data_IF_769801574213
#
_entry.id   IF_769801574213
#
_cell.length_a   1.000
_cell.length_b   1.000
_cell.length_c   1.000
_cell.angle_alpha   90.00
_cell.angle_beta   90.00
_cell.angle_gamma   90.00
#
_symmetry.space_group_name_H-M   'P 1'
#
loop_
_entity.id
_entity.type
_entity.pdbx_description
1 polymer ?
#
# COMPACT_ATOMS: atom_id res chain seq x y z
N UNK A 1 22.70 6.89 5.00
CA UNK A 1 22.39 5.94 4.13
C UNK A 1 20.84 6.81 3.79
N UNK A 2 19.96 7.41 2.96
CA UNK A 2 19.18 8.19 2.99
C UNK A 2 18.13 7.28 2.52
N UNK A 3 16.94 7.38 3.62
CA UNK A 3 15.45 6.77 3.12
C UNK A 3 15.00 6.87 2.49
N UNK A 4 14.44 6.53 1.33
CA UNK A 4 13.87 6.94 0.32
C UNK A 4 12.20 7.87 0.56
N UNK A 5 12.03 9.04 0.02
CA UNK A 5 11.22 9.44 0.17
C UNK A 5 9.96 8.99 -0.48
N UNK A 6 9.03 8.22 0.33
CA UNK A 6 8.03 7.62 0.03
C UNK A 6 6.79 8.89 -0.40
N UNK A 7 6.48 8.76 -1.40
CA UNK A 7 5.12 9.79 -1.31
C UNK A 7 4.04 8.76 -1.85
N UNK A 8 2.98 9.03 -1.55
CA UNK A 8 1.63 8.18 -1.19
C UNK A 8 0.52 9.11 -1.77
N UNK A 9 -0.60 8.39 -2.53
CA UNK A 9 -1.73 9.30 -3.33
C UNK A 9 -2.93 8.58 -2.78
N UNK A 10 -3.88 9.22 -2.77
CA UNK A 10 -5.55 8.54 -2.52
C UNK A 10 -5.88 8.70 -3.82
N UNK A 11 -6.77 7.77 -4.13
CA UNK A 11 -7.57 7.46 -5.47
C UNK A 11 -8.47 8.27 -5.43
N UNK A 12 -9.28 9.77 -5.41
CA UNK A 12 -10.36 10.12 -5.23
C UNK A 12 -11.42 9.93 -6.21
N UNK A 13 -10.97 9.94 -7.17
CA UNK A 13 -12.43 10.75 -8.63
C UNK A 13 -12.46 9.12 -8.98
N UNK A 14 -13.27 8.54 -9.07
CA UNK A 14 -13.85 7.12 -9.56
C UNK A 14 -14.21 7.37 -11.15
N UNK A 15 -14.01 8.52 -11.44
CA UNK A 15 -14.18 8.49 -13.28
C UNK A 15 -12.96 8.04 -13.53
N UNK A 16 -12.81 7.57 -14.95
CA UNK A 16 -11.92 7.09 -15.69
C UNK A 16 -10.92 6.16 -15.57
N UNK A 17 -9.81 6.04 -15.45
CA UNK A 17 -9.03 4.41 -15.95
C UNK A 17 -9.49 3.76 -14.47
N UNK A 18 -10.24 3.40 -14.77
CA UNK A 18 -11.08 2.12 -13.70
C UNK A 18 -10.59 0.46 -13.75
N UNK A 19 -9.96 0.11 -14.43
CA UNK A 19 -9.07 -1.38 -15.00
C UNK A 19 -8.01 -1.56 -13.95
N UNK A 20 -7.53 -0.56 -13.86
CA UNK A 20 -6.40 -0.55 -13.05
C UNK A 20 -6.05 0.06 -11.59
N UNK A 21 -7.03 0.90 -11.27
CA UNK A 21 -7.26 1.60 -9.71
C UNK A 21 -8.77 1.40 -9.36
N UNK A 22 -8.54 1.45 -8.00
CA UNK A 22 -9.38 1.27 -7.19
C UNK A 22 -10.52 2.42 -6.36
N UNK A 23 -11.18 3.05 -6.64
CA UNK A 23 -11.33 4.41 -5.83
C UNK A 23 -11.15 3.82 -4.41
N UNK A 24 -10.59 5.11 -3.61
CA UNK A 24 -10.55 5.39 -2.13
C UNK A 24 -9.24 4.20 -1.95
N UNK A 25 -8.75 3.98 -2.79
CA UNK A 25 -7.02 3.30 -2.52
C UNK A 25 -6.06 3.66 -2.58
N UNK A 26 -5.02 4.12 -1.87
CA UNK A 26 -3.70 4.30 -1.61
C UNK A 26 -2.78 3.95 -2.81
N UNK A 27 -2.00 4.37 -3.24
CA UNK A 27 -1.21 4.39 -4.00
C UNK A 27 0.52 4.59 -3.60
N UNK A 28 1.53 4.39 -4.15
CA UNK A 28 2.63 4.48 -4.20
C UNK A 28 2.86 5.22 -5.56
N UNK A 29 3.67 6.45 -5.58
CA UNK A 29 4.00 7.24 -6.45
C UNK A 29 6.02 7.49 -6.48
N UNK A 30 6.31 7.01 -7.98
CA UNK A 30 7.41 7.41 -8.31
C UNK A 30 7.60 8.41 -9.09
N UNK A 31 8.89 9.07 -8.27
CA UNK A 31 9.43 10.33 -9.14
C UNK A 31 9.48 10.54 -10.51
N UNK A 32 8.66 11.40 -11.20
CA UNK A 32 8.90 10.98 -12.55
C UNK A 32 8.94 12.64 -13.55
N UNK A 33 9.33 13.32 -14.35
CA UNK A 33 9.56 14.23 -14.75
C UNK A 33 8.10 15.09 -15.20
N UNK A 34 7.52 13.74 -15.75
CA UNK A 34 6.14 13.80 -15.91
C UNK A 34 4.95 14.73 -15.11
N UNK A 35 5.53 14.98 -13.94
CA UNK A 35 4.70 15.79 -13.07
C UNK A 35 4.21 16.92 -13.36
N UNK A 36 5.65 17.63 -13.91
CA UNK A 36 5.27 18.84 -14.35
C UNK A 36 4.65 19.01 -15.35
N UNK A 37 4.03 18.24 -15.59
CA UNK A 37 2.98 18.28 -16.87
C UNK A 37 1.58 17.70 -16.54
N UNK A 38 1.30 17.45 -15.41
CA UNK A 38 0.24 17.08 -14.55
C UNK A 38 -0.11 15.82 -14.48
N UNK A 39 0.78 14.91 -14.55
CA UNK A 39 0.95 13.51 -14.63
C UNK A 39 1.82 12.92 -13.54
N UNK A 40 1.35 11.76 -12.64
CA UNK A 40 1.90 10.90 -11.67
C UNK A 40 2.74 10.02 -11.80
N UNK A 41 3.68 9.27 -12.01
CA UNK A 41 3.88 7.61 -11.74
C UNK A 41 3.22 6.75 -11.16
N UNK A 42 2.21 6.22 -10.84
CA UNK A 42 1.87 5.20 -9.74
C UNK A 42 1.99 3.91 -10.35
N UNK A 43 2.20 3.20 -9.12
CA UNK A 43 2.01 1.71 -8.83
C UNK A 43 0.55 1.59 -8.84
N UNK A 44 0.06 0.73 -10.09
CA UNK A 44 -1.31 0.69 -10.04
C UNK A 44 -1.42 -0.66 -8.94
N UNK A 45 -2.57 -1.18 -9.06
CA UNK A 45 -3.47 -2.49 -9.02
C UNK A 45 -2.90 -3.87 -9.09
N UNK A 46 -1.95 -3.64 -10.36
CA UNK A 46 -1.38 -4.64 -10.91
C UNK A 46 0.05 -4.79 -10.50
N UNK A 47 0.54 -3.73 -9.70
CA UNK A 47 1.94 -3.98 -9.22
C UNK A 47 2.62 -3.22 -9.88
N UNK A 48 2.38 -2.77 -11.50
CA UNK A 48 3.52 -2.34 -12.47
C UNK A 48 2.79 -0.60 -12.42
N UNK A 49 4.00 0.15 -12.89
CA UNK A 49 4.16 1.33 -12.75
C UNK A 49 3.51 2.08 -14.18
N UNK A 50 2.75 3.03 -13.95
CA UNK A 50 2.28 3.72 -15.03
C UNK A 50 1.85 5.50 -14.72
N UNK A 51 1.99 5.77 -15.94
CA UNK A 51 1.37 7.91 -16.12
C UNK A 51 -0.02 7.86 -15.60
N UNK A 52 -0.34 8.59 -14.56
CA UNK A 52 -2.06 9.12 -14.47
C UNK A 52 -1.77 10.43 -14.46
N UNK A 53 -3.16 10.85 -14.83
CA UNK A 53 -3.95 12.26 -14.56
C UNK A 53 -3.20 12.76 -13.20
N UNK A 54 -2.91 13.25 -12.65
CA UNK A 54 -2.73 14.24 -11.23
C UNK A 54 -4.06 14.47 -10.27
N UNK A 55 -4.82 14.89 -10.90
CA UNK A 55 -5.93 15.31 -10.89
C UNK A 55 -6.81 13.82 -10.12
N UNK A 56 -6.69 12.40 -10.37
CA UNK A 56 -7.28 11.76 -10.27
C UNK A 56 -7.31 11.36 -8.35
N UNK A 57 -5.82 11.81 -8.12
CA UNK A 57 -5.33 11.65 -6.91
C UNK A 57 -5.65 12.93 -6.13
N UNK A 58 -5.85 12.63 -4.54
CA UNK A 58 -4.86 13.47 -3.65
C UNK A 58 -3.95 12.82 -2.77
N UNK A 59 -2.44 13.76 -2.43
CA UNK A 59 -1.68 13.70 -1.80
C UNK A 59 -1.87 12.71 0.07
N UNK A 60 -1.29 12.09 0.17
CA UNK A 60 -1.71 11.96 1.75
C UNK A 60 -0.36 11.68 2.25
N UNK A 61 0.11 12.57 3.50
CA UNK A 61 0.75 13.18 4.56
C UNK A 61 1.28 11.67 5.54
N UNK A 62 -0.11 11.09 5.84
CA UNK A 62 0.19 10.34 6.88
C UNK A 62 -0.36 8.82 7.01
N UNK A 63 0.26 7.61 6.78
CA UNK A 63 0.06 6.58 6.91
C UNK A 63 -0.17 5.52 8.04
N UNK A 64 -0.53 6.35 8.99
CA UNK A 64 -0.74 5.53 10.27
C UNK A 64 -2.04 4.07 10.24
N UNK A 65 -3.05 4.43 9.16
CA UNK A 65 -4.38 3.91 8.90
C UNK A 65 -3.71 2.46 8.27
N UNK A 66 -4.91 1.82 8.41
CA UNK A 66 -4.74 0.23 7.32
C UNK A 66 -5.81 1.53 5.45
N UNK A 67 -4.50 1.19 4.69
CA UNK A 67 -5.39 1.78 3.64
C UNK A 67 -5.45 1.23 2.56
N UNK A 68 -5.00 0.22 2.68
CA UNK A 68 -5.16 -1.12 1.31
C UNK A 68 -5.01 -2.39 1.94
N UNK A 69 -5.20 -3.10 0.87
CA UNK A 69 -4.80 -4.70 1.40
C UNK A 69 -4.84 -5.54 0.33
N UNK A 70 -3.92 -6.57 0.67
CA UNK A 70 -3.63 -7.76 -0.46
C UNK A 70 -3.93 -8.82 0.01
N UNK A 71 -4.02 -10.23 -1.00
CA UNK A 71 -4.82 -11.28 -0.93
C UNK A 71 -3.56 -11.95 -1.33
N UNK A 72 -3.18 -13.02 -0.13
CA UNK A 72 -2.34 -13.95 -0.31
C UNK A 72 -2.58 -15.54 -0.42
N UNK A 73 -2.20 -16.17 -0.81
CA UNK A 73 -2.71 -17.70 -0.88
C UNK A 73 -1.71 -18.18 0.46
N UNK A 74 -2.20 -19.21 1.28
CA UNK A 74 -1.32 -19.53 2.41
C UNK A 74 -1.58 -21.11 2.45
N UNK A 75 -0.26 -22.13 2.49
CA UNK A 75 -0.51 -23.54 2.70
C UNK A 75 -1.17 -23.07 4.32
N UNK A 76 -2.20 -24.67 4.31
CA UNK A 76 -3.09 -24.99 5.67
C UNK A 76 -2.17 -24.89 6.58
N UNK A 77 -0.81 -25.72 6.93
CA UNK A 77 0.14 -25.75 7.56
C UNK A 77 0.51 -24.08 8.10
N UNK A 78 0.50 -23.20 7.19
CA UNK A 78 0.79 -21.86 7.84
C UNK A 78 -0.25 -21.10 8.40
N UNK A 79 -1.12 -21.66 8.03
CA UNK A 79 -2.79 -20.47 8.70
C UNK A 79 -2.65 -21.51 10.05
N UNK A 80 -2.58 -22.69 9.99
CA UNK A 80 -2.24 -23.01 11.34
C UNK A 80 -1.78 -22.90 12.20
N UNK A 81 0.15 -22.03 12.01
CA UNK A 81 0.53 -21.78 12.67
C UNK A 81 0.11 -20.52 12.58
N UNK A 82 -0.03 -20.00 12.37
CA UNK A 82 -0.28 -18.24 12.27
C UNK A 82 -1.27 -18.20 13.73
N UNK A 83 -2.58 -19.17 12.69
CA UNK A 83 -3.43 -19.10 14.37
C UNK A 83 -2.77 -19.27 15.79
N UNK A 84 -2.20 -20.38 15.84
CA UNK A 84 -1.82 -20.64 16.69
C UNK A 84 -1.22 -19.75 17.85
N UNK A 85 0.01 -19.04 16.83
CA UNK A 85 0.96 -17.83 17.62
C UNK A 85 -0.78 -16.80 18.04
N UNK A 86 -1.21 -16.30 16.97
CA UNK A 86 -2.13 -15.52 17.13
C UNK A 86 -2.64 -15.91 18.39
N UNK A 87 -3.57 -16.99 18.44
CA UNK A 87 -4.08 -17.28 19.69
C UNK A 87 -3.39 -16.68 21.27
N UNK A 88 -2.10 -17.42 21.34
CA UNK A 88 -0.87 -17.20 22.65
C UNK A 88 -1.18 -16.41 22.46
N UNK A 89 -1.14 -14.93 22.05
CA UNK A 89 -0.53 -13.66 21.47
C UNK A 89 -1.84 -13.01 22.08
N UNK A 90 -2.89 -13.45 22.05
CA UNK A 90 -4.55 -12.41 22.17
C UNK A 90 -4.34 -11.45 20.78
N UNK A 91 -3.76 -11.76 20.27
CA UNK A 91 -4.17 -10.86 19.11
C UNK A 91 -4.85 -11.71 17.32
N UNK A 92 -5.16 -10.59 16.49
CA UNK A 92 -5.88 -11.45 15.69
C UNK A 92 -4.74 -11.80 14.23
N UNK A 93 -5.13 -12.72 13.73
CA UNK A 93 -4.08 -13.12 12.39
C UNK A 93 -3.21 -12.18 11.60
N UNK A 94 -4.50 -11.26 11.54
CA UNK A 94 -3.96 -9.89 10.66
C UNK A 94 -3.03 -8.70 11.34
N UNK A 95 -3.32 -8.62 12.57
CA UNK A 95 -2.55 -8.14 13.36
C UNK A 95 -1.30 -8.59 13.45
N UNK A 96 -0.92 -9.88 13.98
CA UNK A 96 0.20 -10.38 13.66
C UNK A 96 0.84 -10.70 12.39
N UNK A 97 0.26 -10.71 11.42
CA UNK A 97 0.91 -10.98 10.15
C UNK A 97 1.39 -9.50 10.03
N UNK A 98 0.77 -8.30 10.11
CA UNK A 98 1.05 -6.89 9.95
C UNK A 98 2.63 -6.92 10.54
N UNK A 99 2.34 -6.97 11.94
CA UNK A 99 3.70 -7.77 12.97
C UNK A 99 4.91 -7.79 12.42
N UNK A 100 4.90 -8.35 11.50
CA UNK A 100 5.86 -9.65 10.80
C UNK A 100 6.21 -8.69 9.59
N UNK A 101 5.29 -8.47 8.99
CA UNK A 101 6.22 -7.87 7.62
C UNK A 101 6.52 -6.33 7.71
N UNK A 102 5.90 -5.61 9.33
CA UNK A 102 6.62 -4.24 9.59
C UNK A 102 7.86 -4.59 9.67
N UNK A 103 8.69 -5.78 11.04
CA UNK A 103 10.20 -6.34 11.24
C UNK A 103 10.74 -6.57 10.11
N UNK A 104 10.00 -7.20 9.44
CA UNK A 104 10.74 -7.36 8.00
C UNK A 104 11.23 -6.89 6.98
N UNK A 105 10.49 -5.58 7.23
CA UNK A 105 10.52 -4.21 5.99
C UNK A 105 11.49 -3.59 6.55
N UNK A 106 11.14 -2.89 7.75
CA UNK A 106 12.19 -1.89 8.91
C UNK A 106 11.72 -0.84 8.10
N UNK A 107 10.35 -0.73 8.23
CA UNK A 107 9.91 0.82 7.50
C UNK A 107 10.06 1.93 8.71
N UNK A 108 10.49 2.70 7.94
CA UNK A 108 10.60 4.81 8.60
C UNK A 108 8.99 4.76 9.04
N UNK A 109 8.92 4.76 10.68
CA UNK A 109 7.60 5.54 11.73
C UNK A 109 7.16 6.36 10.99
N UNK A 110 6.37 6.75 9.97
CA UNK A 110 5.56 8.06 9.63
C UNK A 110 5.41 8.58 11.08
N UNK A 111 5.63 9.90 10.67
CA UNK A 111 5.81 10.77 12.04
C UNK A 111 4.32 11.44 11.86
#
# INVERSE_FOLDING_TARGET
>A
MNTPNLRYVLRETPAGYAASLTPQRVYEVIPDPAEANGMLRVIDDTGEDYLFEADLFREIDNLTGVATEVTVGLTWSMKAAIHRIASQRGVSMSALIREWIDERLDLPVSA
#
